data_IF_670660028417
#
_entry.id   IF_670660028417
#
_cell.length_a   1.000
_cell.length_b   1.000
_cell.length_c   1.000
_cell.angle_alpha   90.00
_cell.angle_beta   90.00
_cell.angle_gamma   90.00
#
_symmetry.space_group_name_H-M   'P 1'
#
loop_
_entity.id
_entity.type
_entity.pdbx_description
1 polymer ?
#
# COMPACT_ATOMS: atom_id res chain seq x y z
N UNK A 1 4.59 -0.01 -28.99
CA UNK A 1 5.81 -0.30 -28.17
C UNK A 1 4.58 -0.36 -26.30
N UNK A 2 4.60 -1.41 -26.31
CA UNK A 2 4.28 -1.58 -24.97
C UNK A 2 4.28 -0.54 -23.61
N UNK A 3 2.49 -0.39 -22.89
CA UNK A 3 2.09 0.55 -22.05
C UNK A 3 3.56 0.72 -21.16
N UNK A 4 3.78 -1.03 -20.56
CA UNK A 4 4.68 -1.05 -19.61
C UNK A 4 6.08 -0.64 -19.66
N UNK A 5 6.72 -0.83 -21.19
CA UNK A 5 8.09 -0.23 -21.43
C UNK A 5 7.68 1.31 -21.60
N UNK A 6 6.61 1.77 -22.17
CA UNK A 6 6.49 3.37 -22.55
C UNK A 6 6.99 4.03 -20.55
N UNK A 7 6.33 3.31 -19.66
CA UNK A 7 6.30 3.67 -18.34
C UNK A 7 7.46 3.71 -17.64
N UNK A 8 8.06 2.78 -17.90
CA UNK A 8 9.60 2.20 -17.72
C UNK A 8 10.68 3.30 -17.93
N UNK A 9 10.79 3.87 -19.20
CA UNK A 9 11.30 4.45 -20.00
C UNK A 9 10.97 6.22 -19.09
N UNK A 10 9.35 6.61 -19.02
CA UNK A 10 9.37 7.60 -18.27
C UNK A 10 9.66 8.00 -17.09
N UNK A 11 9.88 6.47 -16.34
CA UNK A 11 10.68 6.81 -14.96
C UNK A 11 12.20 7.17 -14.91
N UNK A 12 12.99 7.23 -15.94
CA UNK A 12 14.21 7.71 -15.97
C UNK A 12 14.33 9.11 -16.32
N UNK A 13 13.55 9.96 -16.84
CA UNK A 13 12.87 11.04 -17.74
C UNK A 13 12.79 12.06 -16.41
N UNK A 14 11.29 11.80 -16.04
CA UNK A 14 10.39 12.34 -15.32
C UNK A 14 9.54 11.81 -14.24
N UNK A 15 10.19 11.54 -13.17
CA UNK A 15 9.67 10.47 -11.64
C UNK A 15 8.38 10.59 -11.17
N UNK A 16 7.84 12.01 -11.77
CA UNK A 16 6.68 12.68 -10.73
C UNK A 16 5.21 12.23 -12.01
N UNK A 17 5.94 12.48 -13.45
CA UNK A 17 5.14 11.92 -14.22
C UNK A 17 4.58 10.63 -14.40
N UNK A 18 5.89 10.04 -14.29
CA UNK A 18 5.47 8.57 -14.13
C UNK A 18 4.52 8.09 -13.34
N UNK A 19 4.99 8.26 -12.14
CA UNK A 19 4.35 8.14 -10.20
C UNK A 19 2.76 8.41 -10.48
N UNK A 20 2.42 9.47 -11.44
CA UNK A 20 0.72 9.76 -11.95
C UNK A 20 0.18 8.95 -12.88
N UNK A 21 1.47 8.75 -13.41
CA UNK A 21 0.75 8.08 -14.53
C UNK A 21 0.62 6.29 -14.53
N UNK A 22 1.47 5.85 -13.08
CA UNK A 22 1.49 4.64 -12.63
C UNK A 22 -0.28 4.32 -11.93
N UNK A 23 -0.28 5.60 -11.11
CA UNK A 23 -1.53 5.92 -10.15
C UNK A 23 -2.26 5.98 -11.06
N UNK A 24 -2.63 6.60 -12.04
CA UNK A 24 -3.59 6.52 -13.10
C UNK A 24 -4.22 5.22 -13.56
N UNK A 25 -3.44 4.28 -14.38
CA UNK A 25 -3.39 3.05 -14.30
C UNK A 25 -3.56 1.84 -13.40
N UNK A 26 -3.42 2.07 -12.03
CA UNK A 26 -3.69 1.34 -10.98
C UNK A 26 -5.09 1.34 -10.38
N UNK A 27 -6.07 2.65 -10.75
CA UNK A 27 -7.07 3.49 -10.87
C UNK A 27 -8.09 2.57 -11.56
N UNK A 28 -7.64 2.71 -13.04
CA UNK A 28 -7.97 2.54 -14.26
C UNK A 28 -8.51 0.86 -13.67
N UNK A 29 -7.45 0.11 -13.79
CA UNK A 29 -7.58 -1.27 -13.39
C UNK A 29 -8.17 -1.98 -12.63
N UNK A 30 -8.30 -0.92 -11.21
CA UNK A 30 -9.45 -1.71 -10.64
C UNK A 30 -10.63 -1.16 -10.77
N UNK A 31 -11.38 -0.60 -11.44
CA UNK A 31 -12.34 -0.23 -12.37
C UNK A 31 -12.87 -1.74 -13.61
N UNK A 32 -11.87 -2.15 -13.86
CA UNK A 32 -12.00 -3.06 -14.77
C UNK A 32 -11.78 -4.73 -14.36
N UNK A 33 -11.23 -5.23 -13.72
CA UNK A 33 -10.85 -6.16 -12.42
C UNK A 33 -10.02 -6.98 -12.20
N UNK A 34 -10.11 -7.65 -11.19
CA UNK A 34 -9.05 -7.97 -10.08
C UNK A 34 -8.07 -8.40 -10.62
N UNK A 35 -8.05 -8.90 -11.64
CA UNK A 35 -7.14 -9.71 -12.63
C UNK A 35 -5.93 -9.04 -13.29
N UNK A 36 -6.32 -7.86 -13.43
CA UNK A 36 -5.81 -6.26 -14.76
C UNK A 36 -5.71 -6.30 -13.41
N UNK A 37 -6.03 -5.83 -12.47
CA UNK A 37 -5.38 -4.93 -11.24
C UNK A 37 -4.22 -5.53 -10.55
N UNK A 38 -4.20 -7.00 -10.24
CA UNK A 38 -3.00 -7.48 -10.40
C UNK A 38 -2.07 -7.68 -11.09
N UNK A 39 -2.51 -7.69 -12.60
CA UNK A 39 -1.12 -7.66 -13.40
C UNK A 39 -0.27 -6.55 -12.94
N UNK A 40 -1.06 -5.18 -12.89
CA UNK A 40 -0.44 -3.82 -12.71
C UNK A 40 0.49 -4.26 -11.83
N UNK A 41 0.18 -4.26 -10.51
CA UNK A 41 1.01 -4.22 -9.45
C UNK A 41 2.37 -5.36 -9.61
N UNK A 42 1.60 -6.22 -10.01
CA UNK A 42 3.03 -7.33 -10.15
C UNK A 42 4.22 -6.88 -11.20
N UNK A 43 3.78 -6.32 -12.50
CA UNK A 43 4.94 -5.37 -13.36
C UNK A 43 5.33 -4.22 -12.77
N UNK A 44 4.77 -3.86 -11.91
CA UNK A 44 5.54 -2.58 -11.20
C UNK A 44 5.73 -3.04 -9.04
N UNK A 45 5.83 -3.98 -9.41
CA UNK A 45 5.96 -4.60 -7.57
C UNK A 45 7.13 -4.09 -6.85
N UNK A 46 8.03 -3.47 -7.82
CA UNK A 46 9.51 -2.85 -7.13
C UNK A 46 8.90 -1.36 -6.68
N UNK A 47 8.17 -0.52 -7.62
CA UNK A 47 7.79 0.63 -7.93
C UNK A 47 6.88 1.16 -6.74
N UNK A 48 6.07 -0.35 -6.37
CA UNK A 48 4.51 0.07 -5.40
C UNK A 48 5.77 0.14 -4.38
N UNK A 49 6.75 -1.19 -4.16
CA UNK A 49 7.16 -1.04 -2.62
C UNK A 49 8.55 0.25 -2.18
N UNK A 50 9.08 0.77 -3.46
CA UNK A 50 9.82 1.81 -2.84
C UNK A 50 9.23 3.06 -3.10
N UNK A 51 8.60 3.52 -3.64
CA UNK A 51 7.19 4.92 -3.97
C UNK A 51 6.20 4.29 -2.56
N UNK A 52 6.51 3.73 -2.12
CA UNK A 52 5.17 3.06 -1.46
C UNK A 52 4.05 4.38 -0.71
N UNK A 53 4.62 5.48 -0.21
CA UNK A 53 3.81 6.57 0.06
C UNK A 53 3.04 7.02 -1.05
N UNK A 54 3.14 7.00 -2.18
CA UNK A 54 2.20 7.52 -3.18
C UNK A 54 1.29 6.23 -3.81
N UNK A 55 0.88 5.00 -3.50
CA UNK A 55 0.33 4.02 -4.44
C UNK A 55 0.03 3.43 -2.95
N UNK A 56 0.46 2.69 -2.15
CA UNK A 56 -0.34 2.58 -0.71
C UNK A 56 -2.19 2.33 -0.59
N UNK A 57 -2.20 3.70 -0.43
CA UNK A 57 -3.62 3.89 -0.45
C UNK A 57 -4.66 3.61 -1.30
N UNK A 58 -4.26 3.42 -2.61
CA UNK A 58 -5.18 3.00 -3.73
C UNK A 58 -5.45 1.66 -3.56
N UNK A 59 -3.92 0.50 -3.18
CA UNK A 59 -3.69 -0.27 -3.36
C UNK A 59 -5.08 -1.10 -2.01
N UNK A 60 -4.53 -0.50 -0.92
CA UNK A 60 -5.59 -0.55 0.04
C UNK A 60 -6.68 -0.61 -0.36
N UNK A 61 -7.21 0.57 -0.96
CA UNK A 61 -8.77 0.56 -1.57
C UNK A 61 -9.06 -0.38 -2.44
N UNK A 62 -8.37 -0.30 -3.29
CA UNK A 62 -8.97 -1.23 -4.85
C UNK A 62 -9.26 -3.13 -3.75
N UNK A 63 -8.27 -3.74 -2.59
CA UNK A 63 -8.39 -4.79 -2.37
C UNK A 63 -9.59 -4.71 -1.53
N UNK A 64 -10.25 -3.26 -0.55
CA UNK A 64 -10.91 -3.87 0.30
C UNK A 64 -11.92 -4.01 -1.16
N UNK A 65 -12.49 -2.66 -1.83
CA UNK A 65 -13.77 -3.00 -2.77
C UNK A 65 -13.65 -4.47 -3.59
N UNK A 66 -12.59 -5.07 -4.21
CA UNK A 66 -12.47 -6.02 -4.24
C UNK A 66 -12.94 -7.20 -3.19
N UNK A 67 -12.47 -7.40 -2.14
CA UNK A 67 -12.76 -8.40 -0.98
C UNK A 67 -14.43 -7.69 -0.93
N UNK A 68 -14.96 -7.15 -0.69
CA UNK A 68 -16.47 -6.68 -0.46
C UNK A 68 -17.56 -7.04 -1.93
N UNK A 69 -17.34 -6.71 -2.67
CA UNK A 69 -17.45 -6.80 -4.30
C UNK A 69 -17.66 -8.71 -4.27
N UNK A 70 -16.72 -9.17 -4.00
CA UNK A 70 -17.25 -10.14 -4.37
C UNK A 70 -16.94 -11.54 -3.01
N UNK A 71 -17.28 -11.27 -1.75
CA UNK A 71 -17.75 -12.38 -1.19
C UNK A 71 -18.12 -13.23 -0.79
N UNK A 72 -16.72 -14.07 -0.30
CA UNK A 72 -17.36 -15.45 -0.53
C UNK A 72 -16.72 -16.16 -1.29
N UNK A 73 -15.93 -15.35 -2.38
CA UNK A 73 -15.15 -16.14 -3.69
C UNK A 73 -14.21 -16.83 -3.22
N UNK A 74 -13.99 -17.96 -3.19
CA UNK A 74 -12.57 -18.26 -2.51
C UNK A 74 -10.93 -18.35 -3.50
N UNK A 75 -11.42 -17.67 -4.75
CA UNK A 75 -10.41 -17.45 -5.83
C UNK A 75 -9.96 -15.92 -5.63
N UNK A 76 -11.22 -15.14 -5.41
CA UNK A 76 -10.64 -13.83 -5.10
C UNK A 76 -9.76 -13.55 -3.98
N UNK A 77 -10.41 -14.39 -2.91
CA UNK A 77 -9.44 -14.20 -1.38
C UNK A 77 -7.90 -14.58 -1.66
N UNK A 78 -7.87 -15.79 -2.50
CA UNK A 78 -6.62 -16.07 -3.20
C UNK A 78 -5.68 -15.44 -3.64
N UNK A 79 -6.27 -14.47 -4.48
CA UNK A 79 -5.40 -13.26 -5.04
C UNK A 79 -5.33 -12.07 -4.22
N UNK A 80 -6.25 -11.39 -3.73
CA UNK A 80 -6.44 -10.40 -2.62
C UNK A 80 -4.87 -10.90 -1.65
N UNK A 81 -4.76 -12.36 -1.07
CA UNK A 81 -3.73 -12.63 -0.53
C UNK A 81 -2.55 -12.48 -1.26
N UNK A 82 -2.48 -12.51 -2.24
CA UNK A 82 -0.98 -12.82 -3.23
C UNK A 82 -0.70 -11.07 -3.43
N UNK A 83 -1.48 -10.23 -3.46
CA UNK A 83 -1.22 -8.85 -3.39
C UNK A 83 -0.73 -8.13 -1.87
N UNK A 84 -1.48 -9.07 -1.10
CA UNK A 84 -1.52 -8.51 0.43
C UNK A 84 -0.21 -8.84 0.64
N UNK A 85 0.36 -9.96 -0.07
CA UNK A 85 2.12 -10.43 0.33
C UNK A 85 3.15 -9.34 -0.03
N UNK A 86 2.30 -8.63 -1.31
CA UNK A 86 3.30 -7.31 -1.92
C UNK A 86 3.59 -6.25 -1.08
N UNK A 87 2.38 -6.03 -0.50
CA UNK A 87 2.42 -4.79 0.33
C UNK A 87 2.44 -4.80 1.49
N UNK A 88 2.79 -5.96 2.35
CA UNK A 88 2.84 -5.86 3.69
C UNK A 88 4.28 -5.66 4.46
N UNK A 89 5.28 -5.89 3.50
CA UNK A 89 6.51 -5.07 3.93
C UNK A 89 6.53 -3.93 4.28
N UNK A 90 5.27 -2.84 3.38
CA UNK A 90 5.60 -1.30 3.26
C UNK A 90 4.33 -0.60 3.56
N UNK A 91 3.39 -1.83 4.62
CA UNK A 91 1.78 -1.82 5.08
C UNK A 91 1.80 -0.75 6.17
N UNK A 92 1.10 0.08 5.96
CA UNK A 92 0.64 1.29 7.39
C UNK A 92 -0.66 0.83 7.63
N UNK A 93 -0.96 1.91 8.65
CA UNK A 93 -2.20 1.99 9.42
C UNK A 93 -3.77 1.39 8.82
N UNK A 94 -3.66 2.08 7.22
CA UNK A 94 -4.66 1.51 6.70
C UNK A 94 -4.72 -0.28 5.85
N UNK A 95 -3.50 -0.80 5.61
CA UNK A 95 -3.02 -1.96 5.22
C UNK A 95 -3.36 -2.59 6.58
N UNK A 96 -3.11 -2.37 7.86
CA UNK A 96 -3.41 -2.96 8.99
C UNK A 96 -4.81 -3.32 8.98
N UNK A 97 -6.06 -2.38 8.86
CA UNK A 97 -7.42 -1.87 9.00
C UNK A 97 -7.55 -2.97 8.08
N UNK A 98 -7.51 -3.13 6.50
CA UNK A 98 -7.48 -3.35 5.36
C UNK A 98 -7.32 -5.69 6.07
N UNK A 99 -6.19 -5.49 6.46
CA UNK A 99 -5.84 -7.21 7.25
C UNK A 99 -6.98 -7.58 7.85
N UNK A 100 -7.06 -6.87 8.92
CA UNK A 100 -8.07 -6.93 10.02
C UNK A 100 -9.54 -6.74 9.63
N UNK A 101 -10.38 -6.11 8.59
CA UNK A 101 -11.26 -6.54 7.94
C UNK A 101 -11.03 -7.71 7.50
N UNK A 102 -10.15 -8.72 6.64
CA UNK A 102 -10.58 -9.60 5.91
C UNK A 102 -10.60 -10.75 6.95
N UNK A 103 -9.15 -10.93 8.28
CA UNK A 103 -9.60 -11.33 9.09
C UNK A 103 -10.44 -12.44 9.78
N UNK A 104 -11.56 -10.76 10.28
CA UNK A 104 -12.65 -11.22 10.73
C UNK A 104 -14.04 -12.04 9.64
N UNK A 105 -13.36 -12.45 9.03
CA UNK A 105 -14.58 -12.55 7.67
C UNK A 105 -14.11 -13.62 6.95
N UNK A 106 -13.04 -14.30 7.14
CA UNK A 106 -12.24 -15.60 6.85
C UNK A 106 -11.76 -16.42 7.88
N UNK A 107 -12.72 -17.66 7.65
CA UNK A 107 -12.50 -18.69 8.33
C UNK A 107 -11.13 -19.30 9.43
N UNK A 108 -10.90 -19.55 10.21
CA UNK A 108 -9.43 -19.50 11.45
C UNK A 108 -8.98 -20.71 10.56
N UNK A 109 -9.47 -22.25 10.62
CA UNK A 109 -9.28 -22.70 9.55
C UNK A 109 -8.65 -22.59 8.18
N UNK A 110 -8.99 -21.76 7.47
CA UNK A 110 -8.12 -21.47 6.24
C UNK A 110 -6.84 -21.50 6.38
N UNK A 111 -5.73 -21.75 4.98
CA UNK A 111 -3.91 -21.93 5.86
C UNK A 111 -3.84 -20.36 5.20
N UNK A 112 -4.83 -19.34 4.57
CA UNK A 112 -4.62 -18.11 4.22
C UNK A 112 -4.52 -17.42 6.36
N UNK A 113 -5.00 -18.14 6.97
CA UNK A 113 -5.27 -17.35 8.51
C UNK A 113 -4.04 -16.93 9.12
N UNK A 114 -2.86 -17.95 9.41
CA UNK A 114 -2.38 -17.27 9.74
C UNK A 114 -1.29 -16.80 9.29
N UNK A 115 -1.48 -16.85 7.90
CA UNK A 115 -0.19 -15.64 6.93
C UNK A 115 -1.10 -14.31 7.52
N UNK A 116 -2.21 -14.09 7.11
CA UNK A 116 -2.61 -12.78 7.29
C UNK A 116 -2.19 -12.69 9.09
N UNK A 117 -2.71 -13.62 10.06
CA UNK A 117 -2.27 -13.04 11.17
C UNK A 117 -0.71 -12.46 11.74
N UNK A 118 -0.05 -13.41 10.55
CA UNK A 118 1.68 -12.61 10.45
C UNK A 118 1.84 -11.64 10.40
N UNK A 119 1.53 -10.97 8.89
CA UNK A 119 1.47 -9.95 8.38
C UNK A 119 0.80 -8.92 9.58
N UNK A 120 -0.64 -9.40 9.48
CA UNK A 120 -1.27 -8.44 10.94
C UNK A 120 -0.02 -7.89 11.86
N UNK A 121 0.51 -8.61 12.81
CA UNK A 121 0.97 -8.55 13.96
C UNK A 121 2.52 -7.77 13.38
N UNK A 122 3.18 -8.41 12.07
CA UNK A 122 4.42 -7.63 11.64
C UNK A 122 4.21 -6.01 11.82
N UNK A 123 3.04 -5.95 11.03
CA UNK A 123 2.51 -4.12 10.46
C UNK A 123 2.32 -3.43 11.90
N UNK A 124 1.45 -4.29 12.72
CA UNK A 124 1.41 -3.93 14.23
C UNK A 124 2.66 -3.21 15.39
N UNK A 125 3.35 -4.19 14.81
CA UNK A 125 4.96 -4.20 16.01
C UNK A 125 5.46 -2.94 15.10
N UNK A 126 5.50 -2.87 13.70
CA UNK A 126 6.24 -1.44 13.14
C UNK A 126 5.60 -0.10 13.78
N UNK A 127 4.21 -0.25 13.47
CA UNK A 127 3.76 0.92 14.00
C UNK A 127 3.47 1.42 14.99
N UNK A 128 3.62 0.36 16.43
CA UNK A 128 4.13 0.67 17.23
C UNK A 128 5.28 0.95 17.77
N UNK A 129 6.57 0.36 17.43
CA UNK A 129 7.49 0.72 17.50
C UNK A 129 7.79 2.30 16.83
N UNK A 130 7.36 2.92 15.39
CA UNK A 130 7.42 3.91 14.82
C UNK A 130 6.79 4.94 16.01
N UNK A 131 5.71 4.97 16.35
CA UNK A 131 4.91 5.81 17.59
C UNK A 131 5.90 6.09 19.10
N UNK A 132 5.91 4.72 19.55
CA UNK A 132 7.41 5.21 20.20
C UNK A 132 8.43 5.79 19.94
N UNK A 133 9.34 5.54 18.83
CA UNK A 133 10.53 6.38 18.32
C UNK A 133 9.68 8.04 18.60
N UNK A 134 8.89 7.84 18.05
CA UNK A 134 8.09 9.73 17.47
C UNK A 134 7.48 10.27 19.31
N UNK A 135 7.67 9.30 19.50
CA UNK A 135 6.90 10.34 21.46
C UNK A 135 8.10 10.55 22.00
N UNK A 136 9.21 9.75 22.00
CA UNK A 136 10.56 9.98 22.37
C UNK A 136 11.45 11.39 21.25
N UNK A 137 11.24 11.54 20.92
CA UNK A 137 11.97 12.61 19.74
C UNK A 137 10.93 14.02 20.90
N UNK A 138 12.45 14.29 21.46
CA UNK A 138 12.12 15.52 21.94
C UNK A 138 12.56 16.71 21.03
N UNK A 139 10.80 17.23 20.81
CA UNK A 139 10.88 18.13 19.41
C UNK A 139 11.39 19.22 20.49
N UNK A 140 12.35 19.45 20.11
CA UNK A 140 13.25 21.27 20.66
C UNK A 140 12.34 22.28 20.15
N UNK A 141 11.74 23.07 20.84
CA UNK A 141 11.35 24.53 20.13
C UNK A 141 12.35 25.03 19.32
N UNK A 142 11.78 25.21 18.32
CA UNK A 142 12.44 26.23 17.28
C UNK A 142 12.81 27.13 17.91
N UNK A 143 14.21 27.65 17.96
CA UNK A 143 14.65 28.96 18.42
C UNK A 143 13.76 29.93 17.77
N UNK A 144 13.20 30.70 18.43
CA UNK A 144 12.64 31.85 17.48
C UNK A 144 13.67 32.86 16.79
N UNK A 145 13.52 32.49 15.49
CA UNK A 145 14.46 33.64 15.36
C UNK A 145 14.19 34.87 15.03
N UNK A 146 14.76 35.77 15.76
CA UNK A 146 13.83 37.01 15.91
C UNK A 146 14.43 38.08 14.12
N UNK A 147 13.58 38.21 13.51
CA UNK A 147 14.24 38.93 12.14
C UNK A 147 14.17 39.95 13.33
N UNK A 148 15.41 40.66 13.21
CA UNK A 148 15.27 42.25 13.90
C UNK A 148 15.24 42.99 11.56
N UNK A 149 14.53 43.54 11.87
CA UNK A 149 13.78 44.26 10.50
C UNK A 149 14.61 45.22 10.92
N UNK A 150 15.40 45.71 10.14
CA UNK A 150 16.67 46.91 10.24
C UNK A 150 15.68 48.33 10.44
N UNK A 151 16.36 49.12 11.67
CA UNK A 151 15.79 50.12 12.04
C UNK A 151 15.71 51.00 10.94
#
# INVERSE_FOLDING_TARGET
>A
MDLITRLKNLRETDELEFKYQLRNLLKKSMTENLDAFRSVVNDFKREVIYDSFFFIDIINEALLYFFYKNEGNPRVIKTIMSLIHVIAPVGDKDTLELIGTILKRIPTHSADYPVLMNYFGEIEHKISFLEQKISKLKLYPQKPMLMEWYD
#
